data_IF_260676983652
#
_entry.id   IF_260676983652
#
_cell.length_a   1.000
_cell.length_b   1.000
_cell.length_c   1.000
_cell.angle_alpha   90.00
_cell.angle_beta   90.00
_cell.angle_gamma   90.00
#
_symmetry.space_group_name_H-M   'P 1'
#
loop_
_entity.id
_entity.type
_entity.pdbx_description
1 polymer ?
#
# COMPACT_ATOMS: atom_id res chain seq x y z
N UNK A 1 -0.45 -5.93 -20.18
CA UNK A 1 -1.77 -5.33 -20.41
C UNK A 1 -1.68 -4.00 -20.87
N UNK A 2 -2.08 -4.24 -22.03
CA UNK A 2 -2.22 -2.16 -22.34
C UNK A 2 -3.19 -1.94 -22.13
N UNK A 3 -3.59 -0.65 -21.96
CA UNK A 3 -5.46 -0.40 -21.39
C UNK A 3 -5.39 1.48 -22.13
N UNK A 4 -5.91 1.88 -22.44
CA UNK A 4 -6.85 3.44 -22.85
C UNK A 4 -7.02 3.53 -21.09
N UNK A 5 -8.43 3.36 -20.42
CA UNK A 5 -8.70 3.69 -19.42
C UNK A 5 -8.65 2.89 -18.07
N UNK A 6 -8.29 3.04 -16.98
CA UNK A 6 -7.53 2.07 -15.97
C UNK A 6 -8.65 1.48 -15.69
N UNK A 7 -8.79 -0.04 -15.05
CA UNK A 7 -9.54 -0.56 -15.03
C UNK A 7 -10.86 0.08 -13.69
N UNK A 8 -11.83 -0.18 -13.55
CA UNK A 8 -12.59 0.06 -12.60
C UNK A 8 -13.17 -0.77 -11.69
N UNK A 9 -12.28 -0.65 -10.56
CA UNK A 9 -12.33 -1.29 -9.34
C UNK A 9 -13.92 -1.10 -8.33
N UNK A 10 -14.51 -2.33 -8.32
CA UNK A 10 -16.25 -2.09 -7.57
C UNK A 10 -15.98 -1.63 -5.94
N UNK A 11 -16.41 -0.57 -5.54
CA UNK A 11 -16.47 -0.12 -4.07
C UNK A 11 -17.52 0.25 -3.90
N UNK A 12 -18.26 -0.35 -3.81
CA UNK A 12 -19.64 0.15 -3.21
C UNK A 12 -20.33 -0.26 -1.75
N UNK A 13 -20.56 0.93 -1.36
CA UNK A 13 -20.39 0.58 0.23
C UNK A 13 -21.70 -0.88 0.71
N UNK A 14 -22.56 -1.01 0.07
CA UNK A 14 -23.40 -2.25 0.10
C UNK A 14 -22.84 -3.71 -0.01
N UNK A 15 -21.45 -3.38 -0.82
CA UNK A 15 -20.71 -4.83 -1.12
C UNK A 15 -19.99 -4.80 -0.02
N UNK A 16 -19.59 -4.12 1.41
CA UNK A 16 -18.89 -3.59 2.08
C UNK A 16 -19.32 -3.90 3.03
N UNK A 17 -18.57 -4.88 4.69
CA UNK A 17 -18.83 -4.96 5.60
C UNK A 17 -17.61 -4.58 6.21
N UNK A 18 -17.95 -4.29 8.14
CA UNK A 18 -17.00 -3.92 8.78
C UNK A 18 -16.03 -2.73 8.64
N UNK A 19 -16.59 -1.94 7.96
CA UNK A 19 -16.04 -0.48 7.69
C UNK A 19 -15.44 -0.05 8.95
N UNK A 20 -14.01 -0.01 9.02
CA UNK A 20 -13.09 0.56 10.15
C UNK A 20 -12.17 1.62 9.12
N UNK A 21 -11.95 2.00 10.15
CA UNK A 21 -10.58 3.32 10.08
C UNK A 21 -9.19 2.68 9.67
N UNK A 22 -8.27 3.53 8.87
CA UNK A 22 -7.57 2.65 8.84
C UNK A 22 -6.20 2.73 10.01
N UNK A 23 -5.79 1.84 10.34
CA UNK A 23 -5.03 1.80 11.57
C UNK A 23 -3.40 2.36 10.95
N UNK A 24 -2.93 2.43 10.02
CA UNK A 24 -1.96 3.18 9.37
C UNK A 24 -2.27 4.50 9.29
N UNK A 25 -0.90 4.87 9.07
CA UNK A 25 -1.02 6.63 8.56
C UNK A 25 0.17 6.77 7.74
N UNK A 26 0.77 7.97 8.58
CA UNK A 26 2.06 8.78 8.23
C UNK A 26 3.23 8.47 8.59
N UNK A 27 3.20 7.77 9.92
CA UNK A 27 4.10 6.86 10.71
C UNK A 27 4.75 5.70 9.93
N UNK A 28 3.56 5.06 9.88
CA UNK A 28 3.73 3.74 8.87
C UNK A 28 4.55 3.97 7.59
N UNK A 29 3.87 4.66 7.06
CA UNK A 29 4.46 5.64 5.52
C UNK A 29 5.83 5.57 5.47
N UNK A 30 6.33 6.81 7.01
CA UNK A 30 7.54 6.91 6.19
C UNK A 30 8.83 5.83 7.03
N UNK A 31 7.98 4.57 7.25
CA UNK A 31 8.76 3.13 7.78
C UNK A 31 9.15 2.49 6.42
N UNK A 32 8.27 2.66 5.64
CA UNK A 32 8.42 2.01 3.77
C UNK A 32 10.09 2.84 3.48
N UNK A 33 10.44 1.96 2.68
CA UNK A 33 11.86 2.26 1.89
C UNK A 33 11.46 2.04 0.54
N UNK A 34 11.14 3.51 -0.63
CA UNK A 34 11.48 3.45 -1.75
C UNK A 34 12.95 2.27 -2.34
N UNK A 35 12.96 1.86 -2.85
CA UNK A 35 14.29 1.16 -3.51
C UNK A 35 14.19 1.17 -4.53
N UNK A 36 15.46 1.97 -5.83
CA UNK A 36 15.50 1.10 -7.24
C UNK A 36 15.98 -0.04 -7.35
N UNK A 37 15.51 -1.04 -7.92
CA UNK A 37 16.08 -2.09 -8.71
C UNK A 37 16.25 -2.84 -9.98
N UNK A 38 17.04 -3.96 -10.29
CA UNK A 38 16.88 -4.16 -11.10
C UNK A 38 16.96 -5.61 -11.48
N UNK A 39 15.93 -6.69 -12.15
CA UNK A 39 15.73 -7.85 -12.08
C UNK A 39 17.23 -8.68 -12.08
N UNK A 40 17.39 -9.59 -11.24
CA UNK A 40 17.92 -10.87 -11.66
C UNK A 40 18.24 -11.40 -12.67
N UNK A 41 17.29 -11.95 -13.26
CA UNK A 41 16.91 -12.35 -14.46
C UNK A 41 16.80 -11.46 -15.49
N UNK A 42 17.32 -10.74 -16.34
CA UNK A 42 17.30 -9.98 -17.62
C UNK A 42 16.48 -10.26 -18.69
N UNK A 43 15.80 -11.35 -18.22
CA UNK A 43 15.03 -11.39 -19.41
C UNK A 43 13.58 -11.19 -19.05
N UNK A 44 13.02 -10.58 -17.29
CA UNK A 44 12.07 -9.64 -17.22
C UNK A 44 11.31 -8.28 -17.24
N UNK A 45 12.34 -8.20 -18.11
CA UNK A 45 12.36 -6.45 -18.50
C UNK A 45 13.96 -6.12 -17.90
N UNK A 46 14.17 -5.30 -19.66
CA UNK A 46 15.47 -4.30 -19.29
C UNK A 46 15.80 -3.15 -18.14
N UNK A 47 16.43 -2.71 -17.35
CA UNK A 47 16.75 -1.31 -16.65
C UNK A 47 15.94 -1.18 -15.49
N UNK A 48 16.81 -0.37 -14.54
CA UNK A 48 16.29 0.13 -13.06
C UNK A 48 14.61 0.26 -13.29
N UNK A 49 13.64 -0.36 -12.34
CA UNK A 49 12.11 -0.04 -11.86
C UNK A 49 12.60 0.37 -10.47
N UNK A 50 11.35 1.22 -10.18
CA UNK A 50 11.01 1.49 -8.56
C UNK A 50 10.31 0.99 -8.22
N UNK A 51 10.03 0.62 -6.96
CA UNK A 51 9.35 -0.33 -5.93
C UNK A 51 9.70 -0.08 -4.75
N UNK A 52 8.87 -1.29 -4.06
CA UNK A 52 8.94 -1.77 -2.37
C UNK A 52 9.78 -3.25 -2.49
N UNK A 53 10.66 -3.35 -1.69
CA UNK A 53 10.70 -4.96 -0.91
C UNK A 53 9.55 -5.49 -0.06
N UNK A 54 9.06 -6.63 -0.71
CA UNK A 54 7.78 -7.20 -0.24
C UNK A 54 8.04 -7.63 1.34
N UNK A 55 9.47 -8.08 1.32
CA UNK A 55 9.48 -8.56 3.02
C UNK A 55 9.94 -7.21 4.16
N UNK A 56 10.18 -6.06 3.41
CA UNK A 56 10.05 -4.97 4.44
C UNK A 56 8.92 -4.38 4.76
N UNK A 57 7.71 -4.36 3.55
CA UNK A 57 6.49 -4.16 3.84
C UNK A 57 5.55 -4.95 4.45
N UNK A 58 6.45 -6.05 4.26
CA UNK A 58 5.31 -6.98 5.55
C UNK A 58 5.73 -6.95 7.00
N UNK A 59 6.77 -6.49 7.39
CA UNK A 59 7.03 -5.92 8.51
C UNK A 59 5.77 -4.70 9.00
N UNK A 60 5.80 -4.02 7.90
CA UNK A 60 4.88 -2.83 8.87
C UNK A 60 3.58 -2.69 8.28
N UNK A 61 3.40 -2.80 6.99
CA UNK A 61 1.68 -3.19 6.43
C UNK A 61 1.99 -4.39 6.31
N UNK A 62 1.53 -6.06 6.96
CA UNK A 62 1.36 -7.01 6.20
C UNK A 62 -0.01 -7.28 4.86
N UNK A 63 -0.97 -6.64 5.02
CA UNK A 63 -2.36 -6.76 4.74
C UNK A 63 -1.98 -6.68 3.29
N UNK A 64 -0.55 -5.28 2.68
CA UNK A 64 -0.88 -5.57 1.52
C UNK A 64 0.59 -6.58 0.45
N UNK A 65 0.73 -7.16 1.05
CA UNK A 65 1.82 -8.35 0.99
C UNK A 65 0.81 -9.43 0.62
N UNK A 66 0.96 -9.98 -0.20
CA UNK A 66 0.47 -11.56 -1.21
C UNK A 66 1.73 -12.63 -1.05
N UNK A 67 1.53 -13.02 0.26
CA UNK A 67 2.39 -14.85 1.10
C UNK A 67 2.15 -15.79 0.32
N UNK A 68 0.38 -16.36 0.48
CA UNK A 68 -0.44 -17.26 0.04
C UNK A 68 -1.03 -17.24 -1.62
N UNK A 69 -1.17 -18.10 -2.17
CA UNK A 69 -1.94 -18.74 -3.17
C UNK A 69 -3.15 -20.03 -2.21
N UNK A 70 -4.42 -19.47 -3.06
CA UNK A 70 -5.29 -20.14 -3.33
C UNK A 70 -4.95 -21.43 -4.31
N UNK A 71 -5.08 -22.65 -3.82
CA UNK A 71 -4.71 -24.04 -4.71
C UNK A 71 -5.80 -24.74 -4.68
N UNK A 72 -6.79 -25.20 -5.72
CA UNK A 72 -7.45 -26.30 -5.53
C UNK A 72 -6.87 -27.87 -5.53
N UNK A 73 -7.35 -28.32 -4.01
CA UNK A 73 -7.51 -29.49 -4.14
C UNK A 73 -7.60 -30.76 -4.35
N UNK A 74 -9.21 -31.00 -4.83
CA UNK A 74 -10.11 -31.00 -5.39
C UNK A 74 -11.08 -30.71 -6.34
N UNK A 75 -10.79 -30.72 -7.58
CA UNK A 75 -12.03 -30.06 -8.40
C UNK A 75 -13.41 -30.75 -8.73
N UNK A 76 -13.35 -31.78 -8.49
CA UNK A 76 -15.00 -32.04 -7.99
C UNK A 76 -15.91 -31.41 -6.96
N UNK A 77 -15.19 -31.51 -6.08
CA UNK A 77 -15.64 -30.88 -4.41
C UNK A 77 -15.41 -29.74 -4.19
N UNK A 78 -14.67 -28.88 -5.19
CA UNK A 78 -14.16 -27.47 -5.32
C UNK A 78 -13.56 -27.22 -3.71
N UNK A 79 -12.65 -28.33 -3.72
CA UNK A 79 -11.68 -27.69 -1.98
C UNK A 79 -10.71 -26.92 -2.58
N UNK A 80 -10.32 -26.27 -1.98
CA UNK A 80 -9.47 -25.11 -1.67
C UNK A 80 -8.38 -25.46 -0.24
N UNK A 81 -7.25 -24.63 -0.55
CA UNK A 81 -6.16 -24.69 0.22
C UNK A 81 -5.48 -23.54 0.14
N UNK A 82 -4.82 -22.76 1.31
CA UNK A 82 -4.20 -21.84 0.88
C UNK A 82 -2.62 -22.53 1.03
N UNK A 83 -1.64 -21.81 0.26
CA UNK A 83 -0.47 -22.64 0.28
C UNK A 83 0.48 -21.13 0.24
N UNK A 84 1.54 -21.31 0.87
CA UNK A 84 2.42 -20.31 1.06
C UNK A 84 3.48 -20.00 -0.21
N UNK A 85 3.64 -18.95 -0.56
CA UNK A 85 4.10 -19.00 -2.11
C UNK A 85 5.91 -18.60 -1.55
N UNK A 86 6.71 -19.20 -2.66
CA UNK A 86 7.92 -19.45 -2.80
C UNK A 86 8.34 -17.78 -3.20
N UNK A 87 7.46 -16.82 -3.73
CA UNK A 87 7.81 -15.28 -3.91
C UNK A 87 6.54 -14.34 -3.66
N UNK A 88 7.08 -14.05 -2.71
CA UNK A 88 5.99 -12.89 -2.41
C UNK A 88 5.69 -11.58 -3.30
N UNK A 89 4.52 -10.93 -3.05
CA UNK A 89 3.95 -9.98 -4.42
C UNK A 89 3.51 -8.44 -3.34
N UNK A 90 3.26 -7.59 -3.83
CA UNK A 90 2.89 -6.18 -3.22
C UNK A 90 1.47 -6.04 -3.72
N UNK A 91 0.18 -5.62 -3.28
CA UNK A 91 -1.05 -5.05 -3.79
C UNK A 91 -0.99 -3.72 -3.82
N UNK A 92 0.13 -3.50 -4.71
CA UNK A 92 0.43 -2.02 -4.90
C UNK A 92 -0.71 -0.82 -4.92
N UNK A 93 -1.77 -1.47 -5.52
CA UNK A 93 -3.47 -0.53 -5.49
C UNK A 93 -3.76 -0.01 -4.07
N UNK A 94 -3.72 -1.13 -2.92
CA UNK A 94 -3.70 -0.98 -1.30
C UNK A 94 -3.02 -0.13 -1.03
N UNK A 95 -1.91 0.16 -1.11
CA UNK A 95 -1.20 1.43 -0.75
C UNK A 95 -1.63 3.05 -0.82
N UNK A 96 -2.26 3.13 -1.87
CA UNK A 96 -3.52 4.04 -2.49
C UNK A 96 -4.30 4.77 -1.24
N UNK A 97 -5.15 4.09 -0.35
CA UNK A 97 -5.85 4.92 0.70
C UNK A 97 -5.15 4.91 2.11
N UNK A 98 -3.49 4.51 2.04
CA UNK A 98 -2.61 4.33 3.14
C UNK A 98 -2.13 6.39 2.57
N UNK A 99 -1.64 6.37 1.64
CA UNK A 99 -1.07 7.73 1.07
C UNK A 99 -1.78 8.51 1.11
N UNK A 100 -3.80 8.38 1.54
CA UNK A 100 -4.76 9.38 1.03
C UNK A 100 -4.24 10.00 2.44
N UNK A 101 -4.90 9.06 3.82
CA UNK A 101 -4.81 9.23 5.00
C UNK A 101 -3.37 9.83 5.31
N UNK A 102 -1.68 9.20 4.86
CA UNK A 102 -0.95 9.76 4.88
C UNK A 102 -0.33 11.45 5.04
N UNK A 103 -1.37 11.73 3.65
CA UNK A 103 -1.50 13.21 3.06
C UNK A 103 -2.07 14.12 4.23
N UNK A 104 -2.91 13.54 4.54
CA UNK A 104 -4.59 13.97 5.19
C UNK A 104 -3.67 14.61 6.76
N UNK A 105 -3.13 13.75 7.24
CA UNK A 105 -2.10 13.84 8.61
C UNK A 105 -0.84 14.66 8.27
N UNK A 106 -0.40 14.58 7.21
CA UNK A 106 0.40 15.85 6.79
C UNK A 106 0.41 16.99 6.42
N UNK A 107 -1.15 16.72 6.08
CA UNK A 107 -1.72 18.77 5.93
C UNK A 107 -2.13 19.32 7.16
N UNK A 108 -2.58 18.06 8.01
CA UNK A 108 -3.18 18.91 9.87
C UNK A 108 -1.74 19.09 10.80
N UNK A 109 -0.54 18.54 10.20
CA UNK A 109 0.57 18.52 11.12
C UNK A 109 1.53 20.31 10.52
N UNK A 110 0.86 20.00 9.16
CA UNK A 110 0.89 21.90 8.10
C UNK A 110 0.41 23.02 9.16
N UNK A 111 -0.78 22.77 8.64
CA UNK A 111 -2.02 23.68 9.30
C UNK A 111 -1.76 23.92 10.66
N UNK A 112 -1.11 23.20 11.67
CA UNK A 112 -1.03 23.18 13.16
C UNK A 112 0.46 24.04 13.18
N UNK A 113 1.14 23.67 12.52
CA UNK A 113 2.21 24.34 12.33
C UNK A 113 2.09 25.64 12.11
N UNK A 114 1.96 26.10 11.11
CA UNK A 114 1.22 27.55 10.30
C UNK A 114 0.45 28.49 11.61
N UNK A 115 -0.15 27.56 12.51
CA UNK A 115 -1.02 28.63 13.30
C UNK A 115 -0.40 28.44 14.55
N UNK A 116 0.50 27.82 14.99
CA UNK A 116 1.78 28.15 16.15
C UNK A 116 2.84 29.38 15.55
N UNK A 117 3.36 29.59 14.09
CA UNK A 117 4.21 30.49 13.91
C UNK A 117 3.48 31.72 13.88
N UNK A 118 1.83 31.72 13.39
CA UNK A 118 1.61 32.80 13.51
C UNK A 118 1.57 33.36 14.83
N UNK A 119 0.97 32.74 15.86
CA UNK A 119 0.80 33.17 17.11
C UNK A 119 1.68 33.27 17.61
N UNK A 120 3.27 32.60 17.54
CA UNK A 120 4.74 33.26 17.80
C UNK A 120 5.20 34.78 17.45
N UNK A 121 4.64 34.74 15.86
CA UNK A 121 5.39 36.16 15.59
C UNK A 121 3.81 37.33 16.03
N UNK A 122 3.03 37.02 16.38
CA UNK A 122 1.90 37.63 17.18
C UNK A 122 2.02 38.49 17.72
N UNK A 123 3.37 37.46 19.15
CA UNK A 123 4.02 37.83 20.15
C UNK A 123 4.86 38.72 20.52
N UNK A 124 5.69 38.46 19.49
CA UNK A 124 7.14 39.38 18.85
C UNK A 124 6.71 40.77 18.36
N UNK A 125 5.71 41.03 18.14
CA UNK A 125 4.84 42.16 17.83
C UNK A 125 4.47 43.25 18.78
#
# INVERSE_FOLDING_TARGET
>A
MYAQNGTINTSDVRDKQNIKPIAYGLESLMKLNPVSYEWKNGSIGSGAKLGLIAQEVMKVIPEVVKTHETIITDEASKQTMEKEMDRYGIYYSDLIPLLIKSIQEQQQKITTLEARLKALEDKLK
#
